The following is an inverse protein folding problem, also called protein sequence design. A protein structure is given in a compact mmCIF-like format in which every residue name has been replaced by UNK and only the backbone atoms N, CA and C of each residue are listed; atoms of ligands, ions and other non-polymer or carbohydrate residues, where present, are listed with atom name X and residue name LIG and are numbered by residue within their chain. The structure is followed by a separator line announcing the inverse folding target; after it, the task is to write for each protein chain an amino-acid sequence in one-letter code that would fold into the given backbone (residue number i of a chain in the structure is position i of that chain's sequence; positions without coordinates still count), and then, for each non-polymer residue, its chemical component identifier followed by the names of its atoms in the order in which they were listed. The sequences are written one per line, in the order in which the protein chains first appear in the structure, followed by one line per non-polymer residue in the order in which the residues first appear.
data_IF_442471513990
#
_entry.id   IF_442471513990
#
_cell.length_a   1.000
_cell.length_b   1.000
_cell.length_c   1.000
_cell.angle_alpha   90.00
_cell.angle_beta   90.00
_cell.angle_gamma   90.00
#
_symmetry.space_group_name_H-M   'P 1'
#
loop_
_entity.id
_entity.type
_entity.pdbx_description
1 polymer ?
#
# COMPACT_ATOMS: atom_id res chain seq x y z
N UNK A 1 0.62 -20.33 18.14
CA UNK A 1 1.56 -18.98 17.38
C UNK A 1 2.39 -19.45 17.69
N UNK A 2 3.68 -19.77 17.40
CA UNK A 2 5.11 -19.15 17.65
C UNK A 2 5.66 -18.46 17.35
N UNK A 3 6.82 -17.80 17.80
CA UNK A 3 7.33 -16.19 18.15
C UNK A 3 7.54 -15.81 16.43
N UNK A 4 7.87 -17.15 15.49
CA UNK A 4 8.37 -16.96 14.13
C UNK A 4 7.14 -16.43 13.25
N UNK A 5 5.92 -16.38 13.38
CA UNK A 5 4.55 -16.12 13.00
C UNK A 5 4.59 -14.33 13.15
N UNK A 6 4.58 -13.57 14.20
CA UNK A 6 4.76 -12.43 13.84
C UNK A 6 5.93 -11.67 13.64
N UNK A 7 6.97 -11.77 13.39
CA UNK A 7 8.42 -11.81 13.11
C UNK A 7 7.94 -11.67 11.51
N UNK A 8 7.52 -11.91 11.27
CA UNK A 8 7.33 -12.76 9.58
C UNK A 8 6.24 -11.61 9.39
N UNK A 9 4.92 -11.88 9.79
CA UNK A 9 3.93 -10.45 9.62
C UNK A 9 4.56 -9.03 9.61
N UNK A 10 5.42 -8.93 10.89
CA UNK A 10 6.21 -7.09 10.90
C UNK A 10 6.60 -7.25 9.98
N UNK A 11 7.73 -8.46 9.30
CA UNK A 11 8.33 -8.05 7.83
C UNK A 11 7.60 -7.31 6.78
N UNK A 12 6.74 -8.46 6.85
CA UNK A 12 5.69 -8.23 5.33
C UNK A 12 4.77 -7.27 5.29
N UNK A 13 4.36 -6.62 6.72
CA UNK A 13 4.01 -4.91 7.02
C UNK A 13 4.95 -4.03 6.85
N UNK A 14 6.39 -3.91 7.38
CA UNK A 14 7.53 -3.33 6.72
C UNK A 14 7.71 -3.20 5.22
N UNK A 15 8.01 -4.15 4.83
CA UNK A 15 8.61 -4.16 3.03
C UNK A 15 6.89 -4.30 2.31
N UNK A 16 5.56 -3.88 2.99
CA UNK A 16 4.31 -3.36 2.47
C UNK A 16 4.05 -2.16 2.74
N UNK A 17 4.64 -0.72 2.05
CA UNK A 17 4.03 0.54 2.14
C UNK A 17 2.86 0.71 1.04
N UNK A 18 2.70 -0.28 0.15
CA UNK A 18 1.81 0.42 -0.54
C UNK A 18 0.77 -1.33 -0.81
N UNK A 19 -0.24 -1.24 -1.69
CA UNK A 19 -0.73 -2.20 -2.52
C UNK A 19 -0.32 -2.74 -3.35
N UNK A 20 0.77 -2.24 -4.10
CA UNK A 20 1.71 -2.74 -4.93
C UNK A 20 2.96 -3.41 -4.82
N UNK A 21 3.03 -3.00 -3.21
CA UNK A 21 4.24 -3.25 -2.53
C UNK A 21 3.74 -5.13 -1.75
N UNK A 22 2.35 -5.09 -1.29
CA UNK A 22 1.70 -6.14 -1.24
C UNK A 22 1.47 -7.40 -2.28
N UNK A 23 1.27 -6.92 -3.14
CA UNK A 23 1.51 -8.26 -4.41
C UNK A 23 2.39 -8.29 -4.61
N UNK A 24 3.18 -7.63 -4.68
CA UNK A 24 5.18 -7.88 -5.05
C UNK A 24 5.72 -8.87 -4.12
N UNK A 25 5.11 -9.05 -2.48
CA UNK A 25 5.54 -9.89 -1.97
C UNK A 25 4.88 -11.01 -2.00
N UNK A 26 3.79 -10.82 -2.11
CA UNK A 26 2.79 -12.29 -2.16
C UNK A 26 3.13 -12.91 -3.34
N UNK A 27 3.55 -12.03 -4.79
CA UNK A 27 4.42 -13.41 -5.76
C UNK A 27 5.18 -13.69 -5.53
N UNK A 28 6.26 -12.71 -4.62
CA UNK A 28 7.72 -13.42 -4.23
C UNK A 28 7.34 -14.95 -3.16
N UNK A 29 6.26 -14.75 -2.85
CA UNK A 29 6.15 -15.96 -1.95
C UNK A 29 5.62 -17.20 -2.59
N UNK A 30 4.69 -16.56 -3.23
CA UNK A 30 4.12 -17.74 -4.08
C UNK A 30 5.16 -18.27 -5.34
N UNK A 31 5.94 -17.58 -5.85
CA UNK A 31 7.11 -18.41 -7.06
C UNK A 31 7.81 -19.09 -5.75
N UNK A 32 8.42 -18.48 -4.99
CA UNK A 32 8.89 -19.61 -3.93
C UNK A 32 8.35 -21.36 -3.66
N UNK A 33 7.15 -20.78 -3.37
CA UNK A 33 6.49 -22.06 -2.87
C UNK A 33 5.93 -22.69 -4.50
N UNK A 34 6.55 -22.67 -5.88
CA UNK A 34 6.04 -23.36 -6.70
C UNK A 34 4.98 -22.72 -7.69
N UNK A 35 4.29 -22.09 -6.85
CA UNK A 35 3.39 -21.55 -7.71
C UNK A 35 3.67 -20.75 -9.13
N UNK A 36 2.82 -20.93 -10.27
CA UNK A 36 3.36 -20.35 -11.25
C UNK A 36 2.87 -19.04 -11.82
N UNK A 37 2.94 -17.65 -12.45
CA UNK A 37 2.33 -17.00 -12.67
C UNK A 37 2.06 -16.30 -14.01
N UNK A 38 0.35 -16.32 -14.24
CA UNK A 38 -0.48 -16.78 -15.58
C UNK A 38 -1.13 -14.73 -15.74
N UNK A 39 -0.27 -14.68 -17.13
CA UNK A 39 -0.90 -13.10 -17.31
C UNK A 39 -2.55 -12.98 -17.76
N UNK A 40 -2.96 -14.31 -18.13
CA UNK A 40 -4.46 -14.29 -18.63
C UNK A 40 -4.59 -13.65 -19.74
N UNK A 41 -3.55 -13.60 -20.63
CA UNK A 41 -3.81 -13.30 -21.93
C UNK A 41 -3.62 -14.53 -23.08
N UNK A 42 -3.02 -15.50 -22.56
CA UNK A 42 -3.31 -16.69 -23.21
C UNK A 42 -3.84 -17.82 -22.60
N UNK A 43 -5.09 -17.85 -23.42
CA UNK A 43 -6.26 -18.98 -22.96
C UNK A 43 -6.14 -20.45 -24.38
N UNK A 44 -6.25 -21.67 -23.07
CA UNK A 44 -6.90 -21.97 -22.29
C UNK A 44 -5.32 -21.90 -21.50
N UNK A 45 -5.35 -21.50 -20.21
CA UNK A 45 -4.60 -21.52 -18.71
C UNK A 45 -4.06 -23.13 -19.21
N UNK A 46 -2.98 -23.68 -19.19
CA UNK A 46 -2.27 -24.99 -19.49
C UNK A 46 -2.67 -26.23 -18.07
N UNK A 47 -3.52 -27.04 -18.71
CA UNK A 47 -4.54 -27.78 -17.79
C UNK A 47 -3.58 -28.07 -16.76
N UNK A 48 -2.41 -28.29 -17.23
CA UNK A 48 -1.49 -28.87 -15.91
C UNK A 48 -1.12 -28.18 -15.05
N UNK A 49 -1.32 -27.22 -14.79
CA UNK A 49 -1.06 -25.63 -13.76
C UNK A 49 -1.92 -25.67 -12.48
N UNK A 50 -1.94 -26.57 -11.95
CA UNK A 50 -2.47 -27.57 -10.16
C UNK A 50 -2.59 -26.19 -9.48
N UNK A 51 -1.17 -25.31 -9.53
CA UNK A 51 -1.22 -24.07 -8.42
C UNK A 51 -0.63 -23.04 -9.21
N UNK A 52 -1.12 -21.99 -8.93
CA UNK A 52 -0.45 -20.25 -9.92
C UNK A 52 -1.16 -19.70 -9.54
N UNK A 53 -1.12 -18.31 -9.91
CA UNK A 53 -1.44 -16.87 -9.83
C UNK A 53 -1.74 -15.56 -10.41
N UNK A 54 -2.32 -14.85 -10.78
CA UNK A 54 -2.72 -13.78 -11.57
C UNK A 54 -2.90 -12.63 -10.99
N UNK A 55 -1.84 -11.73 -11.08
CA UNK A 55 -1.51 -10.67 -10.56
C UNK A 55 -1.90 -9.18 -11.72
N UNK A 56 -2.50 -8.03 -11.02
CA UNK A 56 -2.62 -7.13 -11.38
C UNK A 56 -2.50 -5.55 -10.68
N UNK A 57 -1.74 -4.75 -10.90
CA UNK A 57 -1.62 -3.62 -9.93
C UNK A 57 -1.67 -3.96 -8.75
N UNK A 58 -2.53 -3.68 -7.47
CA UNK A 58 -2.73 -3.95 -6.48
C UNK A 58 -3.70 -5.29 -6.26
N UNK A 59 -3.77 -5.94 -7.52
CA UNK A 59 -4.36 -7.57 -7.20
C UNK A 59 -3.91 -8.69 -7.40
N UNK A 60 -4.40 -9.68 -6.75
CA UNK A 60 -3.35 -11.09 -6.72
C UNK A 60 -4.86 -11.91 -6.37
N UNK A 61 -5.16 -12.73 -7.17
CA UNK A 61 -5.70 -14.57 -6.84
C UNK A 61 -4.60 -15.20 -7.51
N UNK A 62 -4.76 -16.07 -6.35
CA UNK A 62 -4.40 -17.23 -6.36
C UNK A 62 -4.98 -18.68 -6.28
N UNK A 63 -4.46 -19.88 -6.43
CA UNK A 63 -5.36 -21.09 -6.65
C UNK A 63 -4.58 -22.28 -6.67
N UNK A 64 -4.43 -23.33 -5.96
CA UNK A 64 -3.75 -24.54 -5.36
C UNK A 64 -5.11 -25.68 -5.73
N UNK A 65 -4.76 -26.22 -6.51
CA UNK A 65 -6.21 -27.67 -6.77
C UNK A 65 -5.34 -29.06 -6.39
N UNK A 66 -6.21 -29.48 -5.87
CA UNK A 66 -5.65 -30.95 -5.11
C UNK A 66 -5.71 -31.81 -6.23
N UNK A 67 -5.97 -32.03 -7.19
CA UNK A 67 -6.31 -32.93 -8.29
C UNK A 67 -6.89 -32.22 -9.59
N UNK A 68 -7.13 -32.99 -10.59
CA UNK A 68 -7.82 -32.59 -12.11
C UNK A 68 -8.77 -33.19 -11.89
N UNK A 69 -9.22 -33.70 -10.82
CA UNK A 69 -11.30 -33.97 -10.78
C UNK A 69 -11.86 -32.92 -10.97
N UNK A 70 -12.77 -32.67 -11.90
CA UNK A 70 -13.65 -32.00 -12.24
C UNK A 70 -14.77 -31.65 -11.15
N UNK A 71 -15.11 -32.05 -10.30
CA UNK A 71 -16.25 -31.73 -9.05
C UNK A 71 -15.34 -31.53 -7.61
N UNK A 72 -14.62 -30.63 -7.15
CA UNK A 72 -14.83 -30.34 -5.65
C UNK A 72 -15.53 -29.50 -5.73
N UNK A 73 -15.34 -28.74 -3.70
CA UNK A 73 -15.65 -27.91 -3.10
C UNK A 73 -14.54 -27.18 -3.20
N UNK A 74 -14.97 -25.38 -3.98
CA UNK A 74 -14.30 -24.19 -3.77
C UNK A 74 -14.28 -24.02 -2.76
N UNK A 75 -12.93 -23.65 -1.73
CA UNK A 75 -12.82 -23.19 -0.71
C UNK A 75 -11.99 -21.50 -1.15
N UNK A 76 -12.99 -20.25 -0.85
CA UNK A 76 -12.37 -19.18 -1.32
C UNK A 76 -12.32 -17.96 -0.06
N UNK A 77 -11.05 -17.86 0.23
CA UNK A 77 -10.73 -16.79 1.23
C UNK A 77 -10.43 -15.66 0.77
N UNK A 78 -11.24 -14.44 0.85
CA UNK A 78 -11.06 -12.80 0.56
C UNK A 78 -10.29 -11.68 1.67
N UNK A 79 -9.45 -10.77 0.74
CA UNK A 79 -8.82 -10.08 1.68
C UNK A 79 -8.81 -8.85 1.10
N UNK A 80 -8.18 -7.82 1.24
CA UNK A 80 -7.68 -6.83 0.46
C UNK A 80 -6.23 -6.21 0.72
N UNK A 81 -5.63 -5.22 -0.34
CA UNK A 81 -4.24 -4.80 -0.01
C UNK A 81 -3.76 -3.68 -0.03
N UNK A 82 -5.46 -2.34 -0.34
CA UNK A 82 -4.96 -1.47 0.46
C UNK A 82 -5.46 -1.10 1.41
N UNK A 83 -4.76 0.11 2.05
CA UNK A 83 -5.39 0.60 3.30
C UNK A 83 -5.70 2.13 2.89
N UNK A 84 -6.35 2.29 3.49
CA UNK A 84 -6.52 3.87 3.72
C UNK A 84 -4.84 5.17 4.38
N UNK A 85 -5.41 6.40 3.86
CA UNK A 85 -3.90 6.71 3.89
C UNK A 85 -3.77 8.56 2.97
N UNK A 86 -2.73 9.00 2.76
CA UNK A 86 -2.48 9.95 1.42
C UNK A 86 -1.97 9.40 0.92
N UNK A 87 -2.27 9.76 -0.31
CA UNK A 87 -1.86 9.54 -2.05
C UNK A 87 -1.11 10.83 -2.62
N UNK A 88 0.27 10.99 -3.32
CA UNK A 88 0.06 12.18 -3.80
C UNK A 88 -0.89 12.28 -5.07
N UNK A 89 -1.17 13.43 -4.94
CA UNK A 89 -1.86 14.07 -6.63
C UNK A 89 -0.91 14.41 -7.75
N UNK A 90 -1.21 13.72 -8.50
CA UNK A 90 -0.89 14.51 -9.90
C UNK A 90 -0.67 15.77 -10.28
N UNK A 91 0.59 16.02 -11.07
CA UNK A 91 0.93 17.56 -10.79
C UNK A 91 2.07 17.92 -9.77
N UNK A 92 2.31 19.32 -9.82
CA UNK A 92 3.24 20.02 -9.14
C UNK A 92 3.02 20.01 -7.88
N UNK A 93 3.92 19.62 -6.80
CA UNK A 93 3.56 19.99 -5.61
C UNK A 93 4.22 21.79 -5.37
N UNK A 94 4.05 21.97 -4.16
CA UNK A 94 4.28 23.40 -4.28
C UNK A 94 5.27 23.63 -2.96
N UNK A 95 4.96 25.03 -2.43
CA UNK A 95 5.80 25.20 -1.44
C UNK A 95 5.09 26.80 -0.73
N UNK A 96 4.85 26.72 0.31
CA UNK A 96 4.71 27.35 2.06
C UNK A 96 5.76 27.82 2.90
N UNK A 97 5.41 29.38 3.01
CA UNK A 97 7.16 29.71 3.89
C UNK A 97 8.08 29.45 4.20
N UNK A 98 8.63 28.66 2.86
CA UNK A 98 10.14 28.34 2.56
C UNK A 98 10.27 27.12 2.83
N UNK A 99 9.23 26.25 2.85
CA UNK A 99 9.39 24.71 3.04
C UNK A 99 8.89 24.23 1.47
N UNK A 100 8.79 23.11 1.24
CA UNK A 100 8.70 22.31 0.31
C UNK A 100 7.22 21.97 0.59
N UNK A 101 6.07 21.52 0.04
CA UNK A 101 4.88 20.61 0.17
C UNK A 101 4.11 19.56 -0.73
N UNK A 102 4.40 18.84 -0.05
CA UNK A 102 3.56 17.51 -0.66
C UNK A 102 2.24 17.94 -1.24
N UNK A 103 1.63 18.05 -2.30
CA UNK A 103 -0.34 18.01 -2.54
C UNK A 103 -0.45 15.68 -2.44
N UNK A 104 -1.57 16.39 -1.76
CA UNK A 104 -1.11 14.42 -1.15
C UNK A 104 -3.76 14.75 -1.80
N UNK A 105 -3.91 13.59 -1.82
CA UNK A 105 -5.48 13.13 -1.52
C UNK A 105 -5.14 11.95 -0.50
N UNK A 106 -6.62 12.19 0.00
CA UNK A 106 -7.66 11.23 0.92
C UNK A 106 -7.72 9.89 0.48
N UNK A 107 -7.22 8.99 0.26
CA UNK A 107 -7.63 7.44 0.01
C UNK A 107 -8.39 6.84 1.70
N UNK A 108 -9.88 6.53 1.23
CA UNK A 108 -10.30 5.92 2.05
C UNK A 108 -11.03 6.76 3.22
N UNK A 109 -11.10 6.29 4.20
CA UNK A 109 -11.56 6.63 5.70
C UNK A 109 -10.30 6.95 6.53
N UNK A 110 -9.33 7.20 6.74
CA UNK A 110 -8.49 7.15 7.56
C UNK A 110 -8.45 7.92 9.05
N UNK A 111 -8.13 7.81 10.02
CA UNK A 111 -8.36 8.92 11.19
C UNK A 111 -7.33 9.62 10.98
N UNK A 112 -7.30 11.30 10.66
CA UNK A 112 -6.11 11.77 10.10
C UNK A 112 -5.64 12.85 11.46
N UNK A 113 -5.96 12.75 12.31
CA UNK A 113 -5.42 13.11 13.13
C UNK A 113 -4.13 12.11 13.73
N UNK A 114 -4.08 10.81 12.95
CA UNK A 114 -3.15 9.68 13.51
C UNK A 114 -2.01 9.86 12.58
N UNK A 115 -2.36 11.08 11.50
CA UNK A 115 -1.18 11.37 10.65
C UNK A 115 -0.80 12.53 11.19
N UNK A 116 -0.87 12.84 12.22
CA UNK A 116 0.29 14.26 12.34
C UNK A 116 0.81 13.85 13.10
N UNK A 117 2.27 14.57 13.06
CA UNK A 117 3.70 14.43 14.49
C UNK A 117 4.36 13.10 13.71
N UNK A 118 4.22 12.74 12.33
CA UNK A 118 4.44 11.50 12.12
C UNK A 118 5.93 11.30 11.37
N UNK A 119 6.67 10.88 11.16
CA UNK A 119 7.80 10.51 10.37
C UNK A 119 7.34 9.83 8.79
N UNK A 120 7.62 10.73 8.09
CA UNK A 120 6.73 9.91 6.95
C UNK A 120 7.45 9.54 5.74
N UNK A 121 7.52 8.17 5.48
CA UNK A 121 8.26 7.91 3.86
C UNK A 121 7.14 7.89 2.71
N UNK A 122 8.02 8.19 1.50
CA UNK A 122 7.14 8.13 0.55
C UNK A 122 7.55 6.44 -0.79
N UNK A 123 6.26 5.82 -1.07
CA UNK A 123 6.22 4.32 -1.38
C UNK A 123 5.47 4.71 -2.42
N UNK A 124 5.55 3.89 -3.94
CA UNK A 124 4.49 3.81 -4.56
C UNK A 124 5.01 3.19 -6.16
N UNK A 125 4.35 3.92 -7.13
CA UNK A 125 5.12 2.91 -8.40
C UNK A 125 5.79 4.36 -9.28
N UNK A 126 6.80 4.40 -9.41
CA UNK A 126 7.26 5.34 -10.81
C UNK A 126 7.28 4.94 -12.00
N UNK A 127 7.12 5.65 -13.02
CA UNK A 127 7.37 5.68 -14.46
C UNK A 127 9.01 6.44 -14.50
N UNK A 128 10.16 6.04 -14.92
CA UNK A 128 10.80 6.22 -14.82
C UNK A 128 11.62 6.95 -16.71
N UNK A 129 12.49 7.72 -16.77
CA UNK A 129 12.66 8.31 -18.06
C UNK A 129 12.32 7.47 -19.05
N UNK A 130 13.63 6.38 -18.66
CA UNK A 130 13.21 5.22 -19.90
C UNK A 130 12.49 4.41 -20.38
N UNK A 131 10.58 4.85 -19.56
CA UNK A 131 9.69 4.09 -19.60
C UNK A 131 8.91 3.19 -18.53
N UNK A 132 10.29 2.74 -17.66
CA UNK A 132 10.36 1.45 -16.65
C UNK A 132 9.08 1.96 -15.58
N UNK A 133 8.62 1.14 -15.57
CA UNK A 133 7.64 0.47 -13.76
C UNK A 133 8.47 0.33 -12.91
N UNK A 134 8.80 1.10 -12.20
CA UNK A 134 9.11 0.65 -10.89
C UNK A 134 8.70 0.63 -9.94
N UNK A 135 8.91 -0.37 -8.73
CA UNK A 135 8.38 -0.14 -7.52
C UNK A 135 9.39 1.04 -6.66
N UNK A 136 8.92 2.00 -5.81
CA UNK A 136 9.73 3.10 -5.56
C UNK A 136 9.11 2.78 -3.73
N UNK A 137 9.99 3.08 -3.17
CA UNK A 137 10.36 3.51 -1.50
C UNK A 137 11.51 4.44 -1.17
N UNK A 138 11.32 5.31 -0.41
CA UNK A 138 12.04 6.30 0.06
C UNK A 138 12.79 5.49 1.35
N UNK A 139 14.44 5.38 0.85
CA UNK A 139 15.23 4.88 2.46
C UNK A 139 15.14 5.63 3.48
N UNK A 140 14.52 6.59 3.34
CA UNK A 140 14.39 7.11 5.10
C UNK A 140 13.40 8.61 4.72
N UNK A 141 12.33 8.65 5.65
CA UNK A 141 11.28 9.91 5.63
C UNK A 141 11.53 10.99 5.01
N UNK A 142 10.85 11.61 4.69
CA UNK A 142 11.28 12.96 3.67
C UNK A 142 10.01 14.18 3.99
N UNK A 143 8.85 13.42 4.84
CA UNK A 143 7.74 14.41 4.94
C UNK A 143 7.29 14.31 6.79
N UNK A 144 6.64 15.64 6.62
CA UNK A 144 5.64 15.29 7.59
C UNK A 144 4.75 16.60 8.20
N UNK A 145 3.42 15.95 9.07
CA UNK A 145 2.01 16.81 8.95
C UNK A 145 2.53 17.64 10.19
N UNK A 146 2.65 18.51 10.55
CA UNK A 146 3.05 19.70 11.78
C UNK A 146 1.74 19.65 12.68
N UNK A 147 1.07 19.29 13.65
CA UNK A 147 0.06 20.14 14.42
C UNK A 147 0.31 21.10 14.34
N UNK A 148 -0.58 22.24 14.76
CA UNK A 148 -0.20 23.44 15.40
C UNK A 148 -0.52 23.54 16.54
N UNK A 149 0.79 24.22 16.82
CA UNK A 149 1.05 24.41 18.50
C UNK A 149 0.08 24.69 19.22
N UNK A 150 -0.71 24.10 20.82
CA UNK A 150 -1.73 24.85 21.84
C UNK A 150 -1.62 25.86 21.77
N UNK A 151 -0.61 26.73 21.64
CA UNK A 151 -0.50 28.08 21.98
C UNK A 151 -1.26 28.97 21.25
N UNK A 152 -1.27 28.59 20.07
CA UNK A 152 -2.07 29.38 19.09
C UNK A 152 -3.41 28.16 18.59
N UNK A 153 -3.85 27.25 19.09
CA UNK A 153 -5.04 26.78 19.15
C UNK A 153 -5.64 26.31 20.57
N UNK A 154 -5.53 27.04 21.54
CA UNK A 154 -5.96 27.12 22.61
C UNK A 154 -7.21 26.01 22.96
N UNK A 155 -7.98 26.15 22.40
CA UNK A 155 -9.39 25.41 22.68
C UNK A 155 -9.42 23.99 22.19
N UNK A 156 -8.06 23.90 21.45
CA UNK A 156 -8.27 22.15 20.31
C UNK A 156 -8.91 20.93 22.30
N UNK A 157 -8.29 21.20 22.85
CA UNK A 157 -8.33 19.91 24.15
C UNK A 157 -9.98 19.66 24.83
N UNK A 158 -10.39 21.01 24.58
CA UNK A 158 -11.90 21.29 25.11
C UNK A 158 -13.47 21.21 23.54
N UNK A 159 -13.01 21.88 22.22
CA UNK A 159 -13.59 21.64 21.05
C UNK A 159 -13.14 20.02 20.23
N UNK A 160 -12.40 19.75 20.66
CA UNK A 160 -11.65 18.42 19.67
C UNK A 160 -10.65 19.29 18.33
N UNK A 161 -9.66 18.40 17.91
CA UNK A 161 -9.49 18.54 17.11
C UNK A 161 -9.85 18.96 15.58
N UNK A 162 -10.03 19.69 14.50
CA UNK A 162 -10.71 19.95 13.52
C UNK A 162 -9.72 20.22 12.14
N UNK A 163 -9.58 19.15 11.14
CA UNK A 163 -8.73 18.82 10.74
C UNK A 163 -9.41 19.10 9.39
N UNK A 164 -9.08 20.31 8.15
CA UNK A 164 -9.06 20.93 7.36
C UNK A 164 -8.48 19.66 5.95
N UNK A 165 -9.12 18.80 5.71
CA UNK A 165 -8.65 18.02 4.74
C UNK A 165 -7.59 18.69 3.54
N UNK A 166 -8.10 19.73 2.68
CA UNK A 166 -7.11 20.03 1.63
C UNK A 166 -6.10 21.23 2.54
N UNK A 167 -6.14 21.62 4.22
CA UNK A 167 -5.28 22.36 3.97
C UNK A 167 -4.35 21.92 5.31
N UNK A 168 -4.76 21.22 5.86
CA UNK A 168 -4.27 20.78 7.28
C UNK A 168 -3.30 19.08 7.19
N UNK A 169 -3.20 18.11 5.98
CA UNK A 169 -3.07 17.35 5.87
C UNK A 169 -1.74 17.37 4.75
N UNK A 170 -1.06 18.72 4.22
CA UNK A 170 -0.14 18.32 3.05
C UNK A 170 1.41 18.52 3.96
N UNK A 171 1.44 17.40 4.23
CA UNK A 171 3.03 17.24 4.23
C UNK A 171 4.02 17.96 3.63
N UNK A 172 4.82 18.96 5.00
CA UNK A 172 6.41 19.81 4.22
C UNK A 172 7.93 18.37 4.71
#
# INVERSE_FOLDING_TARGET
MSNYDIAQLVSLLDSSPTSRHVVNNAKSILDREGFIEWDGICDPRPEHVLHGYLARSGTIIAWSNLNEAARQPLRLVGAHTDSPGLTLKPGRSGSSAGLGILNVEIYGGPLLNSWLDRDLSLAGVVQTSSGETVLFESDHPIARISQLAIHLDREVNDKGLVLDRQIHLRPS
#
